data_IF_540750612224
#
_entry.id   IF_540750612224
#
_cell.length_a   1.000
_cell.length_b   1.000
_cell.length_c   1.000
_cell.angle_alpha   90.00
_cell.angle_beta   90.00
_cell.angle_gamma   90.00
#
_symmetry.space_group_name_H-M   'P 1'
#
loop_
_entity.id
_entity.type
_entity.pdbx_description
1 polymer ?
#
# COMPACT_ATOMS: atom_id res chain seq x y z
N UNK A 1 26.56 8.87 -9.89
CA UNK A 1 25.99 7.49 -9.90
C UNK A 1 24.52 7.47 -10.67
N UNK A 2 24.08 6.56 -11.38
CA UNK A 2 23.14 6.84 -11.84
C UNK A 2 21.80 6.63 -10.52
N UNK A 3 21.00 7.26 -10.42
CA UNK A 3 20.04 7.30 -9.28
C UNK A 3 19.26 6.21 -8.98
N UNK A 4 18.47 5.70 -10.17
CA UNK A 4 17.58 4.49 -10.17
C UNK A 4 18.36 3.38 -9.60
N UNK A 5 19.42 2.91 -10.00
CA UNK A 5 19.54 1.74 -9.60
C UNK A 5 20.18 1.75 -7.92
N UNK A 6 20.78 3.23 -7.27
CA UNK A 6 20.79 3.33 -6.20
C UNK A 6 19.85 3.11 -5.05
N UNK A 7 18.57 3.86 -5.64
CA UNK A 7 16.93 3.67 -4.87
C UNK A 7 16.54 2.22 -4.62
N UNK A 8 16.67 1.21 -5.55
CA UNK A 8 16.94 -0.48 -5.26
C UNK A 8 17.94 -0.91 -4.47
N UNK A 9 19.25 -0.47 -4.39
CA UNK A 9 20.34 -0.67 -3.56
C UNK A 9 19.80 -0.53 -2.29
N UNK A 10 18.81 0.75 -1.49
CA UNK A 10 19.20 1.18 -0.69
C UNK A 10 18.16 0.32 0.13
N UNK A 11 16.93 -0.24 -0.36
CA UNK A 11 16.00 -1.44 0.57
C UNK A 11 16.37 -2.77 0.15
N UNK A 12 17.31 -3.00 -1.23
CA UNK A 12 17.71 -4.43 -0.71
C UNK A 12 18.74 -4.48 -0.11
N UNK A 13 19.62 -3.95 -0.23
CA UNK A 13 20.47 -3.67 1.52
C UNK A 13 19.49 -4.08 2.76
N UNK A 14 18.52 -3.26 3.07
CA UNK A 14 18.09 -3.66 4.09
C UNK A 14 17.18 -4.80 4.61
N UNK A 15 16.41 -5.44 3.06
CA UNK A 15 15.83 -6.31 2.78
C UNK A 15 16.76 -8.00 3.24
N UNK A 16 18.17 -7.32 2.80
CA UNK A 16 19.15 -8.40 2.44
C UNK A 16 19.32 -8.69 4.04
N UNK A 17 19.66 -7.86 5.26
CA UNK A 17 19.63 -7.66 6.49
C UNK A 17 18.70 -8.64 7.09
N UNK A 18 17.87 -7.98 6.78
CA UNK A 18 16.18 -8.60 7.26
C UNK A 18 16.32 -10.47 7.44
N UNK A 19 16.54 -10.52 6.10
CA UNK A 19 16.85 -12.39 5.26
C UNK A 19 18.06 -13.09 6.33
N UNK A 20 18.83 -12.19 6.08
CA UNK A 20 20.04 -12.57 6.79
C UNK A 20 19.84 -13.38 8.27
N UNK A 21 19.34 -12.16 9.40
CA UNK A 21 18.88 -12.36 10.89
C UNK A 21 17.71 -13.59 10.92
N UNK A 22 16.72 -13.40 9.62
CA UNK A 22 15.52 -14.32 9.33
C UNK A 22 16.18 -15.65 9.36
N UNK A 23 17.01 -16.12 8.30
CA UNK A 23 17.42 -17.56 7.95
C UNK A 23 18.26 -18.13 9.36
N UNK A 24 18.62 -17.59 10.38
CA UNK A 24 18.80 -18.24 11.80
C UNK A 24 18.10 -18.22 12.78
N UNK A 25 16.90 -17.87 12.58
CA UNK A 25 16.15 -17.63 13.87
C UNK A 25 14.82 -19.00 13.63
N UNK A 26 14.52 -19.36 14.75
CA UNK A 26 13.11 -20.65 14.65
C UNK A 26 12.31 -20.21 13.80
N UNK A 27 11.65 -19.40 13.67
CA UNK A 27 10.80 -18.97 12.58
C UNK A 27 11.03 -17.34 11.57
N UNK A 28 11.67 -18.11 10.70
CA UNK A 28 11.74 -16.84 9.90
C UNK A 28 10.87 -15.82 9.26
N UNK A 29 9.71 -16.54 9.18
CA UNK A 29 8.49 -16.00 8.48
C UNK A 29 7.95 -14.73 9.67
N UNK A 30 7.87 -14.85 10.89
CA UNK A 30 7.62 -14.48 12.01
C UNK A 30 8.51 -13.33 12.18
N UNK A 31 9.50 -13.44 12.51
CA UNK A 31 10.67 -12.63 12.51
C UNK A 31 10.75 -11.30 11.26
N UNK A 32 10.36 -11.82 10.20
CA UNK A 32 10.42 -10.75 8.85
C UNK A 32 8.65 -10.17 8.95
N UNK A 33 7.79 -10.75 9.22
CA UNK A 33 6.61 -9.95 10.01
C UNK A 33 6.93 -9.04 10.95
N UNK A 34 7.71 -9.19 12.35
CA UNK A 34 7.68 -8.49 13.05
C UNK A 34 8.56 -7.18 13.28
N UNK A 35 9.97 -6.88 11.88
CA UNK A 35 11.27 -6.44 11.60
C UNK A 35 10.58 -5.89 10.70
N UNK A 36 8.93 -5.26 10.14
CA UNK A 36 9.18 -4.37 9.21
C UNK A 36 9.39 -4.69 7.66
N UNK A 37 9.91 -6.09 7.14
CA UNK A 37 10.28 -6.41 5.84
C UNK A 37 9.26 -6.15 4.73
N UNK A 38 7.57 -6.19 5.37
CA UNK A 38 6.82 -5.78 4.54
C UNK A 38 7.23 -4.60 3.97
N UNK A 39 7.71 -3.46 4.81
CA UNK A 39 7.74 -2.03 4.38
C UNK A 39 8.80 -1.83 2.90
N UNK A 40 10.14 -2.50 3.25
CA UNK A 40 11.02 -2.90 2.32
C UNK A 40 10.66 -3.27 1.30
N UNK A 41 9.67 -4.63 1.22
CA UNK A 41 9.12 -5.31 0.01
C UNK A 41 8.07 -4.32 -1.05
N UNK A 42 7.23 -3.55 -0.11
CA UNK A 42 6.34 -2.88 -0.53
C UNK A 42 7.41 -1.36 -1.30
N UNK A 43 8.04 -0.73 -0.98
CA UNK A 43 8.97 -0.25 -1.76
C UNK A 43 9.89 -0.56 -3.00
N UNK A 44 10.63 -2.01 -2.60
CA UNK A 44 10.51 -2.44 -3.85
C UNK A 44 9.85 -2.79 -4.70
N UNK A 45 8.78 -3.38 -4.48
CA UNK A 45 7.26 -3.18 -5.18
C UNK A 45 6.74 -2.62 -5.98
N UNK A 46 6.93 -0.74 -5.57
CA UNK A 46 6.63 0.70 -5.90
C UNK A 46 7.19 1.00 -7.35
N UNK A 47 8.94 0.57 -6.71
CA UNK A 47 10.18 1.03 -7.50
C UNK A 47 9.61 0.12 -8.65
N UNK A 48 9.57 -1.21 -8.53
CA UNK A 48 9.63 -2.05 -9.72
C UNK A 48 8.11 -1.53 -10.68
N UNK A 49 7.16 -1.23 -9.92
CA UNK A 49 5.94 -0.85 -10.46
C UNK A 49 6.11 0.26 -11.63
N UNK A 50 6.71 1.17 -10.97
CA UNK A 50 7.21 2.40 -11.83
C UNK A 50 8.28 2.32 -12.81
N UNK A 51 9.43 1.94 -12.72
CA UNK A 51 9.90 1.60 -13.13
C UNK A 51 9.85 0.55 -15.22
N UNK A 52 8.63 -0.09 -14.60
CA UNK A 52 8.40 -1.16 -15.45
C UNK A 52 7.16 0.15 -16.59
N UNK A 53 6.58 0.81 -16.35
CA UNK A 53 6.19 1.79 -16.76
C UNK A 53 7.00 2.67 -17.46
N UNK A 54 8.54 3.02 -16.90
CA UNK A 54 9.29 4.25 -17.22
C UNK A 54 10.06 3.66 -18.73
N UNK A 55 10.37 2.67 -18.66
CA UNK A 55 11.39 1.63 -19.43
C UNK A 55 11.86 0.32 -18.97
N UNK A 56 12.21 -0.73 -19.85
CA UNK A 56 12.74 -2.15 -19.56
C UNK A 56 11.74 -3.18 -18.87
N UNK A 57 10.20 -3.04 -19.29
CA UNK A 57 9.08 -3.49 -18.84
C UNK A 57 9.52 -4.76 -18.64
N UNK A 58 10.15 -5.86 -19.12
CA UNK A 58 10.50 -7.32 -18.69
C UNK A 58 10.95 -7.61 -17.31
N UNK A 59 12.01 -6.39 -17.15
CA UNK A 59 12.80 -6.91 -16.10
C UNK A 59 12.23 -6.54 -14.81
N UNK A 60 11.16 -5.11 -14.89
CA UNK A 60 10.81 -4.79 -13.54
C UNK A 60 9.86 -5.57 -13.32
N UNK A 61 8.81 -6.19 -14.33
CA UNK A 61 7.76 -6.93 -14.12
C UNK A 61 7.95 -7.82 -13.51
N UNK A 62 8.94 -8.64 -13.18
CA UNK A 62 9.93 -9.83 -12.71
C UNK A 62 10.58 -9.57 -11.57
N UNK A 63 10.94 -8.19 -11.11
CA UNK A 63 11.40 -8.13 -10.12
C UNK A 63 10.19 -7.91 -9.03
N UNK A 64 9.34 -7.07 -9.26
CA UNK A 64 7.74 -7.16 -8.89
C UNK A 64 7.15 -7.82 -8.38
N UNK A 65 7.07 -9.12 -9.22
CA UNK A 65 6.36 -10.19 -9.00
C UNK A 65 6.85 -10.70 -7.52
N UNK A 66 8.29 -10.94 -7.65
CA UNK A 66 8.73 -11.47 -6.52
C UNK A 66 8.53 -10.99 -5.27
N UNK A 67 8.69 -9.26 -5.49
CA UNK A 67 8.65 -8.49 -3.95
C UNK A 67 7.46 -8.70 -3.85
N UNK A 68 6.11 -8.73 -4.60
CA UNK A 68 4.67 -8.31 -4.02
C UNK A 68 4.53 -10.13 -3.61
N UNK A 69 4.68 -10.85 -4.19
CA UNK A 69 4.47 -12.14 -3.91
C UNK A 69 5.43 -12.62 -2.70
N UNK A 70 6.06 -11.63 -1.77
CA UNK A 70 6.14 -11.91 -0.39
C UNK A 70 5.59 -10.68 0.29
N UNK A 71 5.45 -9.49 -0.17
CA UNK A 71 4.58 -8.48 0.21
C UNK A 71 3.32 -9.10 0.90
N UNK A 72 2.73 -9.92 -0.40
CA UNK A 72 0.96 -9.94 0.14
C UNK A 72 0.84 -11.23 1.05
N UNK A 73 1.82 -12.27 1.13
CA UNK A 73 2.28 -13.08 1.93
C UNK A 73 2.15 -12.81 3.30
N UNK A 74 3.37 -11.59 3.21
CA UNK A 74 3.25 -11.02 4.69
C UNK A 74 2.08 -10.21 5.16
N UNK A 75 1.25 -9.69 3.78
CA UNK A 75 0.42 -8.62 3.98
C UNK A 75 -1.38 -9.63 4.64
N UNK A 76 -0.92 -10.87 4.49
CA UNK A 76 -2.02 -12.24 4.74
C UNK A 76 -1.73 -12.11 6.24
N UNK A 77 -0.44 -12.29 7.00
CA UNK A 77 -0.02 -12.96 8.22
C UNK A 77 -0.67 -11.21 9.06
N UNK A 78 -0.36 -10.14 8.63
CA UNK A 78 -0.82 -8.88 9.21
C UNK A 78 -2.18 -8.28 9.45
N UNK A 79 -3.13 -9.59 8.11
CA UNK A 79 -4.58 -9.77 8.34
C UNK A 79 -5.23 -10.41 9.20
N UNK A 80 -4.54 -11.47 9.87
CA UNK A 80 -4.86 -12.22 10.17
C UNK A 80 -4.41 -12.14 11.68
N UNK A 81 -3.43 -11.64 12.28
CA UNK A 81 -3.12 -11.06 13.40
C UNK A 81 -3.63 -9.64 13.84
N UNK A 82 -4.23 -8.98 13.15
CA UNK A 82 -4.50 -7.88 13.49
C UNK A 82 -5.93 -8.21 13.88
N UNK A 83 -6.28 -8.97 13.28
CA UNK A 83 -8.25 -9.67 13.49
C UNK A 83 -8.17 -10.38 14.74
N UNK A 84 -6.97 -11.04 14.92
CA UNK A 84 -6.75 -12.09 16.18
C UNK A 84 -6.72 -10.92 17.60
N UNK A 85 -6.04 -9.91 17.44
CA UNK A 85 -5.44 -8.73 19.16
C UNK A 85 -6.94 -8.38 18.84
N UNK A 86 -7.76 -7.95 17.52
CA UNK A 86 -9.01 -7.04 18.35
C UNK A 86 -10.22 -8.04 18.34
N UNK A 87 -10.36 -9.21 18.12
CA UNK A 87 -11.16 -10.00 18.71
C UNK A 87 -10.85 -10.59 19.86
N UNK A 88 -9.59 -10.47 20.70
CA UNK A 88 -9.34 -10.85 21.43
C UNK A 88 -9.77 -9.30 22.52
N UNK A 89 -9.75 -8.85 22.30
CA UNK A 89 -10.21 -7.80 23.08
C UNK A 89 -11.94 -7.18 23.05
N UNK A 90 -12.60 -8.35 22.35
CA UNK A 90 -13.57 -7.80 21.97
C UNK A 90 -14.76 -9.04 22.70
N UNK A 91 -15.32 -8.60 23.95
CA UNK A 91 -15.68 -10.04 25.06
C UNK A 91 -17.02 -10.82 24.51
N UNK A 92 -17.75 -10.11 23.33
CA UNK A 92 -18.56 -10.85 22.26
C UNK A 92 -18.24 -11.54 21.18
N UNK A 93 -16.86 -11.34 21.07
CA UNK A 93 -16.88 -12.43 19.68
C UNK A 93 -16.21 -13.85 20.60
N UNK A 94 -17.07 -14.37 20.02
CA UNK A 94 -17.09 -16.38 20.08
C UNK A 94 -15.46 -17.02 20.20
N UNK A 95 -15.08 -17.31 20.86
CA UNK A 95 -13.45 -18.19 20.87
C UNK A 95 -13.30 -19.26 20.20
N UNK A 96 -14.54 -19.38 19.36
CA UNK A 96 -14.74 -20.40 18.00
C UNK A 96 -13.84 -19.44 17.10
N UNK A 97 -14.42 -18.05 17.04
CA UNK A 97 -13.98 -17.39 15.72
C UNK A 97 -12.45 -16.78 15.90
N UNK A 98 -12.15 -16.53 17.30
CA UNK A 98 -11.04 -16.08 17.72
C UNK A 98 -9.80 -17.19 17.27
N UNK A 99 -10.31 -18.77 17.89
CA UNK A 99 -8.93 -19.97 17.39
C UNK A 99 -9.16 -19.98 15.72
N UNK A 100 -10.02 -19.41 15.02
CA UNK A 100 -9.95 -19.92 13.77
C UNK A 100 -9.02 -18.60 13.04
N UNK A 101 -8.91 -17.81 13.48
CA UNK A 101 -8.33 -16.57 12.87
C UNK A 101 -6.58 -16.77 12.88
N UNK A 102 -6.40 -17.07 14.86
CA UNK A 102 -5.38 -17.57 15.19
C UNK A 102 -4.57 -18.33 14.31
N UNK A 103 -5.57 -19.97 13.99
CA UNK A 103 -4.90 -20.67 13.37
C UNK A 103 -4.49 -20.34 12.22
N UNK A 104 -5.47 -19.33 11.26
CA UNK A 104 -4.96 -18.68 9.66
C UNK A 104 -3.60 -18.37 9.90
N UNK A 105 -3.64 -17.52 11.38
CA UNK A 105 -2.34 -16.78 11.28
C UNK A 105 -1.05 -17.74 10.85
N UNK A 106 -1.22 -18.50 11.81
CA UNK A 106 0.04 -19.69 11.84
C UNK A 106 0.02 -20.23 10.51
N UNK A 107 -0.99 -20.30 9.68
CA UNK A 107 -1.19 -20.94 8.13
C UNK A 107 -0.23 -20.02 7.63
N UNK A 108 -0.59 -18.94 7.67
CA UNK A 108 0.45 -18.17 6.78
C UNK A 108 1.50 -17.69 6.59
N UNK A 109 2.32 -18.08 8.16
CA UNK A 109 3.35 -18.05 8.92
C UNK A 109 3.99 -19.19 7.98
N UNK A 110 3.27 -20.49 8.46
CA UNK A 110 4.26 -21.61 7.83
C UNK A 110 4.42 -21.85 6.46
N UNK A 111 2.95 -21.01 5.43
CA UNK A 111 3.36 -20.70 3.97
C UNK A 111 4.77 -20.43 3.44
N UNK A 112 4.52 -18.86 4.22
CA UNK A 112 6.03 -18.09 4.03
C UNK A 112 7.28 -18.70 4.25
N UNK A 113 7.20 -19.32 5.55
CA UNK A 113 8.74 -20.27 5.26
C UNK A 113 8.98 -21.26 4.37
N UNK A 114 7.80 -21.60 3.90
CA UNK A 114 8.03 -22.65 2.72
C UNK A 114 8.29 -22.04 1.81
N UNK A 115 7.95 -21.00 1.30
CA UNK A 115 8.24 -19.56 0.23
C UNK A 115 9.93 -19.45 0.28
N UNK A 116 10.08 -19.00 1.61
CA UNK A 116 11.70 -18.19 1.86
C UNK A 116 12.48 -19.53 1.36
N UNK A 117 12.56 -20.81 1.57
CA UNK A 117 13.13 -21.83 1.50
C UNK A 117 13.22 -21.92 0.13
N UNK A 118 11.67 -22.59 -0.90
CA UNK A 118 11.66 -22.85 -2.18
C UNK A 118 12.44 -22.34 -3.05
N UNK A 119 11.72 -20.94 -2.58
CA UNK A 119 12.42 -18.92 -3.57
C UNK A 119 13.78 -18.97 -3.38
N UNK A 120 14.78 -19.43 -2.57
CA UNK A 120 15.87 -19.38 -2.07
C UNK A 120 15.78 -17.55 -1.67
N UNK A 121 15.06 -16.78 -0.74
CA UNK A 121 15.82 -15.93 -0.33
C UNK A 121 16.45 -15.90 0.94
N UNK A 122 16.24 -16.75 1.88
CA UNK A 122 17.39 -17.18 2.79
C UNK A 122 18.32 -18.14 2.58
N UNK A 123 18.51 -18.46 1.54
CA UNK A 123 20.16 -19.18 1.13
C UNK A 123 21.11 -18.94 1.39
N UNK A 124 22.43 -19.65 2.17
CA UNK A 124 23.18 -19.02 2.72
C UNK A 124 23.93 -17.61 1.45
N UNK A 125 23.97 -17.60 0.41
CA UNK A 125 24.20 -16.62 -0.68
C UNK A 125 23.08 -15.56 -0.99
N UNK A 126 22.10 -15.67 -0.54
CA UNK A 126 20.84 -14.48 -0.41
C UNK A 126 20.44 -14.94 -2.01
N UNK A 127 20.42 -15.85 -2.95
CA UNK A 127 20.54 -16.30 -4.07
C UNK A 127 19.39 -15.34 -5.12
N UNK A 128 18.33 -15.13 -4.48
CA UNK A 128 17.14 -14.63 -4.57
C UNK A 128 17.33 -12.88 -5.17
N UNK A 129 17.64 -12.38 -3.85
CA UNK A 129 18.00 -10.56 -3.77
C UNK A 129 19.05 -10.61 -4.96
N UNK A 130 19.90 -11.15 -4.95
CA UNK A 130 21.64 -11.53 -5.81
C UNK A 130 20.88 -11.60 -6.86
N UNK A 131 20.30 -12.82 -7.88
CA UNK A 131 19.78 -12.64 -9.14
C UNK A 131 18.75 -11.47 -9.15
N UNK A 132 18.12 -10.70 -8.45
CA UNK A 132 16.90 -9.55 -8.60
C UNK A 132 17.81 -8.56 -9.33
N UNK A 133 19.32 -8.26 -7.88
CA UNK A 133 19.99 -7.29 -8.15
C UNK A 133 20.95 -6.83 -9.85
N UNK A 134 21.23 -8.27 -10.02
CA UNK A 134 22.20 -8.52 -11.32
C UNK A 134 20.80 -8.02 -12.58
N UNK A 135 19.65 -8.76 -12.51
CA UNK A 135 18.62 -8.44 -13.16
C UNK A 135 18.38 -6.32 -13.72
N UNK A 136 18.07 -6.05 -12.38
CA UNK A 136 17.75 -4.88 -12.36
C UNK A 136 19.16 -3.79 -12.89
N UNK A 137 20.73 -4.01 -12.42
CA UNK A 137 21.42 -3.66 -12.76
C UNK A 137 21.98 -3.60 -14.26
N UNK A 138 21.17 -4.20 -15.09
CA UNK A 138 21.22 -4.42 -16.52
C UNK A 138 20.05 -3.82 -17.33
N UNK A 139 19.15 -2.68 -16.68
CA UNK A 139 18.16 -2.11 -17.50
C UNK A 139 18.91 -0.65 -17.93
N UNK A 140 17.90 -0.09 -18.98
CA UNK A 140 18.54 0.65 -19.52
C UNK A 140 18.35 2.18 -18.47
N UNK A 141 19.40 2.65 -17.54
CA UNK A 141 18.62 3.51 -16.90
C UNK A 141 19.27 4.89 -17.93
N UNK A 142 18.17 5.48 -17.27
CA UNK A 142 18.36 6.90 -17.82
C UNK A 142 19.52 7.94 -16.97
N UNK A 143 18.98 8.98 -17.39
CA UNK A 143 20.06 10.34 -16.81
C UNK A 143 19.08 11.09 -15.75
N UNK A 144 19.37 11.95 -14.71
CA UNK A 144 18.57 12.09 -13.33
C UNK A 144 17.98 13.49 -14.30
N UNK A 145 18.03 13.93 -15.04
CA UNK A 145 16.82 14.74 -16.14
C UNK A 145 15.84 14.21 -16.68
N UNK A 146 16.35 12.84 -17.59
CA UNK A 146 15.47 12.92 -18.04
C UNK A 146 14.43 11.79 -17.39
N UNK A 147 15.05 10.46 -16.26
CA UNK A 147 14.31 9.90 -15.63
C UNK A 147 13.16 11.27 -14.70
N UNK A 148 13.44 12.24 -13.90
CA UNK A 148 12.60 12.86 -14.03
C UNK A 148 11.65 13.04 -14.65
N UNK A 149 11.65 13.26 -15.56
CA UNK A 149 10.43 14.11 -16.89
C UNK A 149 9.87 12.55 -17.04
N UNK A 150 10.33 11.51 -17.02
CA UNK A 150 9.53 10.16 -17.23
C UNK A 150 8.40 10.13 -16.19
N UNK A 151 9.35 10.06 -14.69
CA UNK A 151 8.47 10.27 -13.51
C UNK A 151 7.17 10.73 -13.34
N UNK A 152 7.45 12.16 -13.67
CA UNK A 152 6.44 13.53 -13.91
C UNK A 152 5.27 12.91 -14.74
N UNK A 153 5.78 12.66 -16.47
CA UNK A 153 4.88 11.59 -16.94
C UNK A 153 4.03 10.55 -16.50
N UNK A 154 4.59 9.29 -15.94
CA UNK A 154 3.88 8.31 -15.17
C UNK A 154 3.27 8.55 -14.36
N UNK A 155 3.17 10.16 -13.25
CA UNK A 155 2.32 10.44 -12.19
C UNK A 155 0.85 10.89 -13.30
N UNK A 156 1.20 11.79 -13.92
CA UNK A 156 0.10 11.99 -14.77
C UNK A 156 -0.83 11.10 -15.46
N UNK A 157 0.01 9.50 -16.08
CA UNK A 157 -0.82 8.86 -16.34
C UNK A 157 -1.60 8.01 -15.16
N UNK A 158 -1.09 8.17 -13.99
CA UNK A 158 -1.30 7.68 -12.76
C UNK A 158 -2.42 8.29 -12.65
N UNK A 159 -2.86 9.49 -12.36
CA UNK A 159 -4.33 10.50 -12.19
C UNK A 159 -4.83 10.28 -12.87
N UNK A 160 -4.53 10.19 -14.30
CA UNK A 160 -5.98 10.28 -15.28
C UNK A 160 -6.58 8.74 -15.26
N UNK A 161 -5.80 7.86 -14.94
CA UNK A 161 -6.52 6.39 -14.48
C UNK A 161 -7.27 6.21 -13.73
N UNK A 162 -6.85 6.85 -12.16
CA UNK A 162 -7.46 7.09 -10.81
C UNK A 162 -8.36 7.40 -11.32
N UNK A 163 -8.84 9.16 -12.15
CA UNK A 163 -9.92 9.67 -12.28
C UNK A 163 -11.15 9.01 -13.45
N UNK A 164 -10.48 8.01 -14.17
CA UNK A 164 -11.02 6.86 -15.38
C UNK A 164 -12.33 6.30 -14.36
N UNK A 165 -11.05 5.91 -13.24
CA UNK A 165 -12.04 4.32 -12.65
C UNK A 165 -13.19 4.81 -11.50
N UNK A 166 -12.68 6.09 -11.34
CA UNK A 166 -13.51 6.72 -10.46
C UNK A 166 -15.03 7.14 -11.31
N UNK A 167 -14.61 7.73 -12.94
CA UNK A 167 -15.77 7.52 -13.27
C UNK A 167 -16.50 6.38 -13.58
N UNK A 168 -15.47 5.56 -13.92
CA UNK A 168 -16.68 3.94 -14.34
C UNK A 168 -17.42 3.50 -13.21
N UNK A 169 -17.12 3.72 -12.32
CA UNK A 169 -17.97 3.50 -10.88
C UNK A 169 -19.92 4.17 -10.67
N UNK A 170 -19.71 4.89 -11.73
CA UNK A 170 -20.67 5.94 -11.75
C UNK A 170 -20.88 7.13 -10.99
N UNK A 171 -19.53 7.37 -9.95
CA UNK A 171 -19.31 8.62 -9.09
C UNK A 171 -19.98 8.43 -8.01
N UNK A 172 -20.67 6.64 -8.08
CA UNK A 172 -21.07 6.04 -6.75
C UNK A 172 -20.99 4.74 -6.37
N UNK A 173 -19.97 5.02 -5.14
CA UNK A 173 -19.79 3.24 -4.71
C UNK A 173 -20.51 2.15 -3.96
N UNK A 174 -20.99 1.06 -5.12
CA UNK A 174 -21.94 -0.12 -4.30
C UNK A 174 -21.26 -1.22 -3.73
N UNK A 175 -19.84 -1.11 -3.79
CA UNK A 175 -19.03 -2.39 -2.92
C UNK A 175 -17.34 -1.85 -2.97
N UNK A 176 -17.71 -2.39 -1.80
CA UNK A 176 -16.47 -2.19 -0.62
C UNK A 176 -15.31 -2.42 -1.19
N UNK A 177 -15.31 -3.13 -1.66
CA UNK A 177 -13.77 -4.84 -2.02
C UNK A 177 -13.47 -4.13 -3.62
N UNK A 178 -14.12 -4.47 -4.23
CA UNK A 178 -13.83 -4.09 -5.63
C UNK A 178 -13.79 -2.79 -6.19
N UNK A 179 -14.53 -1.44 -5.20
CA UNK A 179 -14.39 -0.08 -5.81
C UNK A 179 -13.94 0.78 -4.55
N UNK A 180 -13.88 0.34 -3.56
CA UNK A 180 -13.91 1.56 -2.05
C UNK A 180 -11.93 1.23 -2.28
N UNK A 181 -11.97 0.02 -1.76
CA UNK A 181 -10.54 -0.69 -1.35
C UNK A 181 -9.80 -0.40 -2.96
N UNK A 182 -10.18 -0.99 -4.33
CA UNK A 182 -9.50 -0.66 -5.66
C UNK A 182 -8.61 0.60 -5.52
N UNK A 183 -9.83 1.91 -5.73
CA UNK A 183 -9.63 3.11 -5.51
C UNK A 183 -8.56 3.81 -4.20
N UNK A 184 -8.65 3.23 -3.08
CA UNK A 184 -7.58 3.48 -2.44
C UNK A 184 -6.42 2.80 -2.18
N UNK A 185 -6.89 1.69 -3.07
CA UNK A 185 -4.81 1.35 -3.49
C UNK A 185 -4.31 1.80 -5.02
N UNK A 186 -5.10 2.38 -5.33
CA UNK A 186 -4.24 3.08 -6.88
C UNK A 186 -4.40 4.61 -6.12
N UNK A 187 -4.72 5.90 -5.09
CA UNK A 187 -4.26 6.41 -4.19
C UNK A 187 -3.22 6.65 -3.89
N UNK A 188 -3.41 5.06 -3.15
CA UNK A 188 -1.83 4.77 -2.18
C UNK A 188 -0.99 4.89 -2.73
N UNK A 189 -0.86 4.53 -4.45
CA UNK A 189 0.35 4.43 -4.66
C UNK A 189 1.34 5.60 -5.12
N UNK A 190 0.11 6.90 -5.10
CA UNK A 190 0.79 8.33 -5.79
C UNK A 190 1.49 8.92 -4.41
N UNK A 191 1.11 8.64 -3.11
CA UNK A 191 1.84 8.59 -1.71
C UNK A 191 2.86 7.92 -1.29
N UNK A 192 3.10 6.62 -2.22
CA UNK A 192 4.12 5.58 -1.49
C UNK A 192 5.14 6.09 -2.99
N UNK A 193 4.86 6.19 -3.95
CA UNK A 193 6.45 6.52 -4.66
C UNK A 193 7.24 7.91 -4.38
N UNK A 194 6.57 8.86 -3.23
CA UNK A 194 7.74 9.91 -3.04
C UNK A 194 8.70 9.60 -1.94
N UNK A 195 8.30 8.24 -1.21
CA UNK A 195 8.94 7.54 -0.49
C UNK A 195 9.88 6.58 -1.00
N UNK A 196 9.01 5.79 -1.84
CA UNK A 196 10.36 5.11 -2.68
C UNK A 196 11.52 5.32 -3.73
N UNK A 197 10.95 6.56 -4.64
CA UNK A 197 11.90 7.48 -5.32
C UNK A 197 12.77 8.41 -4.21
N UNK A 198 13.13 8.26 -2.95
CA UNK A 198 14.48 8.83 -1.77
C UNK A 198 14.83 10.06 -2.59
N UNK A 199 13.60 11.06 -1.68
CA UNK A 199 14.03 12.02 -2.72
C UNK A 199 13.84 13.16 -3.70
N UNK A 200 13.68 11.86 -4.91
CA UNK A 200 13.88 12.33 -6.65
C UNK A 200 12.06 13.14 -6.59
N UNK A 201 10.66 12.81 -5.48
CA UNK A 201 9.74 13.68 -5.15
C UNK A 201 9.94 14.57 -4.00
N UNK A 202 9.64 15.78 -4.21
CA UNK A 202 9.55 16.56 -2.96
C UNK A 202 7.82 17.63 -3.02
N UNK A 203 7.76 18.03 -1.72
CA UNK A 203 6.49 18.81 -1.66
C UNK A 203 6.59 20.18 -1.84
N UNK A 204 5.88 21.21 -2.06
CA UNK A 204 6.21 22.17 -2.72
C UNK A 204 5.20 23.14 -1.84
N UNK A 205 5.16 23.95 -0.80
CA UNK A 205 3.84 24.87 -0.48
C UNK A 205 4.48 26.03 -1.16
N UNK A 206 3.25 26.16 -2.26
CA UNK A 206 3.01 27.72 -3.05
C UNK A 206 1.97 28.55 -2.58
N UNK A 207 1.43 28.45 -1.12
CA UNK A 207 0.76 28.66 -0.26
C UNK A 207 -1.15 28.94 -0.93
N UNK A 208 -1.23 27.99 -1.53
CA UNK A 208 -2.91 27.53 -1.64
C UNK A 208 -3.37 27.23 -0.58
N UNK A 209 -4.19 28.08 -0.36
CA UNK A 209 -5.01 27.92 0.71
C UNK A 209 -6.59 28.29 0.15
N UNK A 210 -7.67 27.24 -0.23
CA UNK A 210 -8.79 27.24 -0.25
C UNK A 210 -9.60 27.28 0.72
N UNK A 211 -11.03 27.53 0.86
CA UNK A 211 -11.80 26.56 1.78
C UNK A 211 -12.37 25.05 1.47
N UNK A 212 -11.99 24.56 0.43
CA UNK A 212 -12.46 23.42 -0.13
C UNK A 212 -11.46 22.74 0.28
N UNK A 213 -9.80 23.22 0.64
CA UNK A 213 -8.93 22.11 1.26
C UNK A 213 -8.75 22.30 2.72
N UNK A 214 -9.31 23.14 3.27
CA UNK A 214 -9.18 23.31 4.65
C UNK A 214 -9.94 22.01 5.27
N UNK A 215 -10.55 21.39 4.72
CA UNK A 215 -11.17 20.09 5.06
C UNK A 215 -10.56 18.57 5.21
N UNK A 216 -9.70 19.28 4.49
CA UNK A 216 -8.67 17.95 4.35
C UNK A 216 -7.00 17.78 5.10
N UNK A 217 -6.74 19.25 5.81
CA UNK A 217 -5.85 19.80 6.44
C UNK A 217 -6.03 19.97 7.81
N UNK A 218 -6.38 18.36 8.37
CA UNK A 218 -6.17 18.10 9.67
C UNK A 218 -5.26 17.71 10.46
N UNK A 219 -5.15 18.39 11.78
CA UNK A 219 -3.80 18.05 12.49
C UNK A 219 -3.25 16.53 12.41
N UNK A 220 -4.28 15.73 12.35
CA UNK A 220 -3.79 14.24 12.08
C UNK A 220 -3.10 14.21 10.69
N UNK A 221 -3.82 14.91 9.76
CA UNK A 221 -2.85 14.47 8.29
C UNK A 221 -1.78 15.48 7.87
N UNK A 222 -1.54 16.62 8.63
CA UNK A 222 -0.74 17.49 8.45
C UNK A 222 0.90 16.83 9.32
N UNK A 223 0.93 16.37 10.47
CA UNK A 223 1.46 15.91 11.07
C UNK A 223 1.73 14.04 10.88
N UNK A 224 1.26 13.55 9.85
CA UNK A 224 1.23 12.20 9.67
C UNK A 224 2.81 11.55 9.02
N UNK A 225 3.48 10.92 9.60
CA UNK A 225 4.84 10.91 8.91
C UNK A 225 4.57 10.04 7.96
N UNK A 226 3.64 9.57 6.95
CA UNK A 226 3.53 9.51 6.00
C UNK A 226 4.17 10.65 4.61
N UNK A 227 3.37 11.73 5.08
CA UNK A 227 3.86 13.20 4.52
C UNK A 227 5.06 13.37 4.77
N UNK A 228 5.76 13.17 5.02
CA UNK A 228 7.24 13.41 5.48
C UNK A 228 8.08 12.96 4.29
N UNK A 229 8.72 13.88 3.56
CA UNK A 229 9.37 13.72 2.26
C UNK A 229 10.31 13.22 2.58
N UNK A 230 11.46 12.18 2.05
CA UNK A 230 12.48 12.30 2.31
C UNK A 230 13.29 13.07 1.49
N UNK A 231 14.32 13.86 2.42
CA UNK A 231 15.50 14.50 2.27
C UNK A 231 16.11 14.54 0.26
N UNK A 232 15.73 15.22 -0.17
CA UNK A 232 16.12 15.62 -1.96
C UNK A 232 17.86 14.71 -2.02
N UNK A 233 18.94 15.20 -1.00
CA UNK A 233 20.46 14.84 -0.68
C UNK A 233 20.88 15.40 -1.87
N UNK A 234 21.57 14.46 -2.91
CA UNK A 234 22.51 15.21 -3.77
C UNK A 234 21.29 15.11 -5.31
N UNK A 235 20.27 15.18 -4.91
CA UNK A 235 18.92 15.14 -6.49
C UNK A 235 19.42 16.75 -6.44
N UNK A 236 19.71 16.97 -8.07
CA UNK A 236 19.03 18.35 -8.71
C UNK A 236 18.06 18.81 -9.47
N UNK A 237 17.18 17.48 -9.76
CA UNK A 237 16.26 17.21 -10.35
C UNK A 237 15.18 16.39 -9.78
N UNK A 238 13.96 17.15 -9.39
CA UNK A 238 12.87 15.97 -8.51
C UNK A 238 11.50 16.49 -9.30
N UNK A 239 10.44 15.77 -8.85
CA UNK A 239 9.29 16.41 -9.15
C UNK A 239 8.58 17.16 -7.92
N UNK A 240 8.09 18.29 -8.13
CA UNK A 240 7.15 19.07 -7.58
C UNK A 240 6.01 18.28 -7.33
N UNK A 241 5.42 18.12 -6.11
CA UNK A 241 3.75 18.16 -5.40
C UNK A 241 3.46 18.85 -5.03
N UNK A 242 2.31 19.43 -5.03
CA UNK A 242 1.47 20.61 -4.30
C UNK A 242 1.30 20.06 -2.87
N UNK A 243 1.62 20.91 -1.76
CA UNK A 243 1.84 20.45 -0.44
C UNK A 243 0.05 20.22 0.02
N UNK A 244 -0.55 21.15 -0.28
CA UNK A 244 -1.95 20.67 0.33
C UNK A 244 -2.75 20.05 -0.76
N UNK A 245 -2.36 19.85 -1.77
CA UNK A 245 -3.21 18.87 -2.74
C UNK A 245 -2.35 17.70 -2.30
N UNK A 246 -0.98 17.26 -1.80
CA UNK A 246 -0.89 15.79 -0.97
C UNK A 246 -1.84 15.68 0.35
N UNK A 247 -1.49 16.35 0.90
CA UNK A 247 -2.05 16.20 2.44
C UNK A 247 -4.03 15.95 2.01
N UNK A 248 -4.86 16.92 0.95
CA UNK A 248 -6.19 15.95 0.38
C UNK A 248 -6.10 14.77 -0.11
N UNK A 249 -4.76 14.00 -0.67
CA UNK A 249 -4.67 12.68 -1.15
C UNK A 249 -4.56 12.08 0.41
N UNK A 250 -3.77 12.40 1.23
CA UNK A 250 -3.31 11.43 2.29
C UNK A 250 -4.67 11.66 2.90
N UNK A 251 -5.64 12.26 3.09
CA UNK A 251 -6.47 12.51 4.28
C UNK A 251 -7.56 11.70 2.98
N UNK A 252 -7.63 11.44 1.96
CA UNK A 252 -8.78 10.57 1.19
C UNK A 252 -8.38 9.40 1.61
N UNK A 253 -7.07 9.33 1.40
CA UNK A 253 -6.33 7.39 1.48
C UNK A 253 -6.35 7.36 2.97
N UNK A 254 -6.34 7.85 3.95
CA UNK A 254 -6.88 7.90 5.84
C UNK A 254 -8.14 7.38 5.33
N UNK A 255 -8.87 8.29 5.18
CA UNK A 255 -10.71 7.92 5.32
C UNK A 255 -11.05 6.85 5.11
N UNK A 256 -10.90 6.17 3.20
CA UNK A 256 -11.23 5.09 2.99
C UNK A 256 -10.39 3.55 3.61
N UNK A 257 -9.14 3.89 4.08
CA UNK A 257 -8.52 2.92 4.86
C UNK A 257 -9.39 2.72 5.82
N UNK A 258 -10.12 3.62 7.31
CA UNK A 258 -11.21 3.21 8.20
C UNK A 258 -12.00 2.44 7.43
N UNK A 259 -12.89 3.12 6.61
CA UNK A 259 -13.97 2.57 6.04
C UNK A 259 -13.47 0.80 5.81
N UNK A 260 -12.57 0.62 4.50
CA UNK A 260 -12.33 -0.56 4.28
C UNK A 260 -12.03 -1.49 5.54
N UNK A 261 -11.30 -0.81 6.77
CA UNK A 261 -10.91 -1.81 8.26
C UNK A 261 -11.87 -2.09 8.74
N UNK A 262 -13.16 -1.29 8.79
CA UNK A 262 -14.64 -1.86 9.16
C UNK A 262 -15.49 -2.77 8.39
N UNK A 263 -15.39 -2.92 6.81
CA UNK A 263 -15.83 -3.50 6.05
C UNK A 263 -14.97 -5.23 6.20
N UNK A 264 -13.91 -5.17 6.02
CA UNK A 264 -12.80 -6.21 6.37
C UNK A 264 -13.00 -7.17 7.61
N UNK A 265 -13.84 -6.28 8.95
CA UNK A 265 -13.80 -7.25 9.89
C UNK A 265 -14.82 -8.07 9.84
N UNK A 266 -16.09 -7.50 9.30
CA UNK A 266 -16.90 -8.52 8.76
C UNK A 266 -16.89 -9.88 7.86
N UNK A 267 -16.06 -9.40 7.11
CA UNK A 267 -15.56 -10.53 5.89
C UNK A 267 -14.88 -11.60 7.02
N UNK A 268 -13.61 -10.76 8.03
CA UNK A 268 -13.22 -11.94 8.46
C UNK A 268 -13.83 -13.08 9.84
N UNK A 269 -15.17 -12.38 10.31
CA UNK A 269 -15.96 -12.95 11.03
C UNK A 269 -16.77 -13.78 10.06
N UNK A 270 -17.25 -13.21 9.03
CA UNK A 270 -18.29 -14.40 7.80
C UNK A 270 -16.97 -15.74 7.36
N UNK A 271 -16.18 -15.72 7.32
CA UNK A 271 -14.85 -16.21 6.84
C UNK A 271 -14.80 -17.45 8.15
N UNK A 272 -14.49 -17.06 9.31
CA UNK A 272 -14.56 -17.87 10.60
C UNK A 272 -15.64 -18.26 10.95
N UNK A 273 -17.23 -17.75 11.01
CA UNK A 273 -18.54 -18.58 11.04
C UNK A 273 -18.50 -19.62 9.97
N UNK A 274 -18.28 -19.47 8.74
CA UNK A 274 -18.71 -20.13 7.77
C UNK A 274 -17.37 -21.42 7.77
N UNK A 275 -16.47 -21.73 8.24
CA UNK A 275 -15.94 -22.44 8.30
C UNK A 275 -15.93 -23.21 9.66
N UNK A 276 -16.41 -22.80 10.70
CA UNK A 276 -16.45 -22.85 11.89
C UNK A 276 -17.64 -23.60 12.38
N UNK A 277 -18.54 -23.53 11.62
CA UNK A 277 -20.02 -23.74 11.46
C UNK A 277 -20.46 -24.43 10.46
N UNK A 278 -19.97 -24.64 9.51
CA UNK A 278 -20.12 -25.52 8.04
C UNK A 278 -21.63 -24.90 7.18
N UNK A 279 -21.78 -23.22 7.42
CA UNK A 279 -22.77 -23.01 6.75
C UNK A 279 -22.52 -22.00 5.24
N UNK A 280 -23.77 -21.61 4.33
CA UNK A 280 -23.35 -20.94 3.41
C UNK A 280 -22.37 -20.09 3.77
N UNK A 281 -22.67 -19.32 2.32
CA UNK A 281 -21.93 -17.51 2.68
C UNK A 281 -22.88 -16.78 2.99
N UNK A 282 -24.05 -17.30 2.53
CA UNK A 282 -25.64 -15.90 3.29
C UNK A 282 -25.45 -15.83 4.43
N UNK A 283 -25.88 -17.08 4.81
CA UNK A 283 -25.68 -17.54 6.75
C UNK A 283 -24.40 -16.88 7.22
N UNK A 284 -23.69 -17.19 7.00
CA UNK A 284 -21.98 -16.49 7.66
C UNK A 284 -22.00 -15.05 7.49
N UNK A 285 -22.42 -14.52 6.35
CA UNK A 285 -22.48 -12.80 6.14
C UNK A 285 -23.23 -12.56 6.99
N UNK A 286 -24.92 -13.10 7.02
CA UNK A 286 -25.45 -12.48 8.12
C UNK A 286 -25.49 -12.34 9.61
N UNK A 287 -24.78 -13.59 10.26
CA UNK A 287 -23.85 -14.17 11.62
C UNK A 287 -22.98 -12.92 11.69
N UNK A 288 -22.36 -12.56 10.65
CA UNK A 288 -21.17 -12.00 10.87
C UNK A 288 -21.81 -10.01 10.89
N UNK A 289 -22.44 -9.97 10.48
CA UNK A 289 -22.91 -8.61 10.40
C UNK A 289 -23.80 -8.50 12.26
N UNK A 290 -24.62 -9.46 12.25
CA UNK A 290 -25.02 -9.60 13.72
C UNK A 290 -23.79 -9.37 14.98
N UNK A 291 -23.17 -10.35 14.58
CA UNK A 291 -21.79 -10.19 15.05
C UNK A 291 -20.74 -8.96 15.86
N UNK A 292 -20.94 -7.64 14.55
CA UNK A 292 -20.79 -6.83 14.58
C UNK A 292 -21.01 -5.55 14.43
N UNK A 293 -22.68 -5.63 15.23
CA UNK A 293 -23.80 -4.42 14.91
C UNK A 293 -23.80 -3.50 15.52
N UNK A 294 -22.62 -3.86 16.53
CA UNK A 294 -22.26 -2.45 17.76
C UNK A 294 -20.93 -2.06 17.37
N UNK A 295 -19.95 -3.00 16.77
CA UNK A 295 -18.89 -2.11 15.85
C UNK A 295 -19.17 -1.67 14.60
N UNK A 296 -19.72 -1.81 13.58
CA UNK A 296 -19.54 -0.94 12.35
C UNK A 296 -21.55 -0.29 12.10
N UNK A 297 -20.79 0.66 11.37
CA UNK A 297 -21.82 1.54 11.03
C UNK A 297 -23.03 0.85 9.73
N UNK A 298 -22.44 -0.31 9.45
CA UNK A 298 -23.12 -1.16 8.04
C UNK A 298 -22.94 -0.79 6.94
N UNK A 299 -22.45 -2.16 5.91
CA UNK A 299 -22.36 -1.63 5.04
C UNK A 299 -22.60 -0.53 3.85
N UNK A 300 -24.16 -0.41 4.11
CA UNK A 300 -24.78 0.92 3.63
C UNK A 300 -24.23 1.61 3.78
N UNK A 301 -23.59 2.05 5.23
CA UNK A 301 -23.44 3.70 5.71
C UNK A 301 -21.87 3.73 5.21
N UNK A 302 -21.51 3.02 5.07
CA UNK A 302 -19.81 2.69 5.08
C UNK A 302 -19.30 3.25 3.29
N UNK A 303 -20.64 2.80 2.30
CA UNK A 303 -20.65 3.49 1.25
C UNK A 303 -20.82 4.70 1.21
N UNK A 304 -22.11 4.94 1.64
CA UNK A 304 -22.68 6.62 1.67
C UNK A 304 -21.32 7.32 2.27
N UNK A 305 -20.67 7.16 3.41
CA UNK A 305 -19.75 7.74 4.12
C UNK A 305 -18.56 7.88 2.71
N UNK A 306 -17.83 6.61 1.99
CA UNK A 306 -17.34 6.36 0.91
C UNK A 306 -17.39 7.48 0.18
N UNK A 307 -18.75 7.69 -0.40
CA UNK A 307 -18.87 8.67 -1.68
C UNK A 307 -18.75 10.03 -0.69
N UNK A 308 -19.74 10.19 0.34
CA UNK A 308 -18.98 11.77 0.91
C UNK A 308 -18.07 12.48 0.88
N UNK A 309 -16.77 11.43 0.84
CA UNK A 309 -15.58 11.72 1.05
C UNK A 309 -14.96 11.84 -0.35
N UNK A 310 -15.36 11.10 -1.27
CA UNK A 310 -14.62 10.91 -2.96
C UNK A 310 -15.43 11.74 -3.63
N UNK A 311 -16.84 12.20 -3.33
CA UNK A 311 -17.45 12.96 -4.78
C UNK A 311 -16.90 14.49 -4.90
N UNK A 312 -16.62 15.03 -3.37
CA UNK A 312 -15.94 16.74 -3.51
C UNK A 312 -14.41 16.05 -3.89
N UNK A 313 -13.75 15.52 -3.50
CA UNK A 313 -12.62 15.30 -3.60
C UNK A 313 -11.82 15.44 -5.03
N UNK A 314 -12.73 14.31 -5.90
CA UNK A 314 -12.82 14.73 -7.35
C UNK A 314 -13.07 15.74 -8.22
N UNK A 315 -14.59 15.99 -7.78
CA UNK A 315 -15.01 17.35 -8.57
C UNK A 315 -14.27 18.82 -8.12
N UNK A 316 -13.23 18.74 -7.15
CA UNK A 316 -12.72 20.04 -6.78
C UNK A 316 -11.36 19.85 -7.65
N UNK A 317 -11.09 18.60 -8.82
CA UNK A 317 -10.03 18.47 -9.01
C UNK A 317 -8.60 17.81 -8.56
N UNK A 318 -8.56 17.71 -7.04
CA UNK A 318 -7.40 17.50 -6.19
C UNK A 318 -6.50 16.92 -6.92
N UNK A 319 -6.95 15.54 -7.53
CA UNK A 319 -5.30 14.95 -8.03
C UNK A 319 -4.95 15.91 -9.36
N UNK A 320 -5.58 16.27 -10.07
CA UNK A 320 -5.30 17.06 -11.52
C UNK A 320 -4.06 18.42 -10.49
N UNK A 321 -4.49 18.72 -9.50
CA UNK A 321 -3.74 19.99 -9.05
C UNK A 321 -2.89 19.34 -8.49
N UNK A 322 -2.29 17.94 -7.96
CA UNK A 322 -1.27 17.59 -6.98
C UNK A 322 0.17 17.66 -8.00
N UNK A 323 0.22 17.57 -9.33
CA UNK A 323 1.75 18.06 -9.70
C UNK A 323 1.68 19.70 -9.60
N UNK A 324 2.57 20.32 -9.29
CA UNK A 324 2.66 21.67 -8.99
C UNK A 324 3.57 22.06 -10.42
N UNK A 325 2.67 22.78 -10.92
CA UNK A 325 3.10 23.70 -12.38
C UNK A 325 5.06 24.20 -11.88
N UNK A 326 5.62 23.71 -13.27
CA UNK A 326 7.02 24.44 -13.47
C UNK A 326 6.82 25.84 -12.94
N UNK A 327 7.72 26.82 -11.82
CA UNK A 327 8.01 27.69 -12.17
C UNK A 327 8.54 27.81 -13.00
N UNK A 328 7.94 29.32 -13.74
CA UNK A 328 8.77 29.82 -15.30
C UNK A 328 9.87 30.56 -14.26
N UNK A 329 10.91 30.36 -14.34
CA UNK A 329 12.17 31.13 -14.27
C UNK A 329 12.19 32.45 -15.11
#
# INVERSE_FOLDING_TARGET
>A
MLQGPGRFEYYLIQLEELLSKAAITENPALFLYQNDARTKLFMLEGLSKLYAGLHDKKRFLYAMEYFKTLEDMIGAVDYYDAFAKDFLEDPIMPSTIRLFVESKREEKLKAINEILIKKKWISADLYRTKKIRKRIKKADWKTPEKEVELIKEFYFKAIEKINEFYKETGEQFTDIELQVHDLRRKLRWLSIYPQALRGCVQSVDNGIETPELAKYLTPEIINSPFNIMPQPGNNRFFVQLEKNYLFALSFVISELGKIKDQGLRIVAVAEAVKHTQFVTDEIAMERAIELNAVNTDGLYSSLKKANEICDPFFAENNLGKLIAPKKST
#
